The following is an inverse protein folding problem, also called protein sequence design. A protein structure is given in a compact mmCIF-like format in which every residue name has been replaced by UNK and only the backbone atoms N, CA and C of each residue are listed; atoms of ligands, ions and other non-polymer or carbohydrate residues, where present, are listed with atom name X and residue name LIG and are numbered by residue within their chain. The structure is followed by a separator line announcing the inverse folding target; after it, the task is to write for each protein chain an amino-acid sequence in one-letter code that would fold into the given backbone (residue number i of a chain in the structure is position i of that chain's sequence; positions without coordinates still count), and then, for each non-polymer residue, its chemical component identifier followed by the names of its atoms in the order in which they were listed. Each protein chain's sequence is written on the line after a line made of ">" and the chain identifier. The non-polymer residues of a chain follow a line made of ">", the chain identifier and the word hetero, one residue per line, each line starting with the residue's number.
data_IF_883296254387
#
_entry.id   IF_883296254387
#
_cell.length_a   1.000
_cell.length_b   1.000
_cell.length_c   1.000
_cell.angle_alpha   90.00
_cell.angle_beta   90.00
_cell.angle_gamma   90.00
#
_symmetry.space_group_name_H-M   'P 1'
#
loop_
_entity.id
_entity.type
_entity.pdbx_description
1 polymer ?
#
# COMPACT_ATOMS: atom_id res chain seq x y z
N UNK A 1 -1.74 27.74 -61.04
CA UNK A 1 -1.55 28.60 -59.55
C UNK A 1 -2.35 27.67 -59.18
N UNK A 2 -1.49 27.29 -57.88
CA UNK A 2 -1.37 27.45 -56.83
C UNK A 2 -2.67 28.15 -55.66
N UNK A 3 -2.92 27.88 -54.44
CA UNK A 3 -2.80 26.62 -53.35
C UNK A 3 -3.20 26.79 -52.51
N UNK A 4 -3.58 25.58 -51.51
CA UNK A 4 -4.13 24.96 -50.10
C UNK A 4 -4.76 25.61 -49.09
N UNK A 5 -5.91 25.55 -48.75
CA UNK A 5 -5.42 25.68 -47.39
C UNK A 5 -6.16 24.72 -46.25
N UNK A 6 -5.98 23.38 -45.85
CA UNK A 6 -6.00 22.18 -44.45
C UNK A 6 -5.83 23.60 -43.78
N UNK A 7 -6.77 23.37 -43.07
CA UNK A 7 -6.95 23.81 -41.53
C UNK A 7 -8.18 24.17 -40.75
N UNK A 8 -8.64 22.81 -39.56
CA UNK A 8 -7.88 22.19 -38.81
C UNK A 8 -8.60 21.43 -37.66
N UNK A 9 -8.56 20.04 -37.97
CA UNK A 9 -9.36 19.79 -36.82
C UNK A 9 -8.75 20.20 -35.68
N UNK A 10 -9.15 20.74 -34.72
CA UNK A 10 -8.70 21.32 -33.04
C UNK A 10 -9.19 20.16 -32.19
N UNK A 11 -8.35 19.54 -32.14
CA UNK A 11 -8.05 18.08 -31.80
C UNK A 11 -8.74 18.86 -29.69
N UNK A 12 -9.76 17.83 -29.71
CA UNK A 12 -9.99 17.63 -28.33
C UNK A 12 -8.75 17.80 -27.00
N UNK A 13 -8.91 18.97 -26.48
CA UNK A 13 -7.80 18.95 -25.52
C UNK A 13 -8.47 19.73 -24.33
N UNK A 14 -8.08 19.12 -22.53
CA UNK A 14 -7.84 19.57 -21.85
C UNK A 14 -9.26 19.69 -21.09
N UNK A 15 -8.91 18.41 -20.00
CA UNK A 15 -9.52 18.48 -18.58
C UNK A 15 -10.99 17.47 -18.05
N UNK A 16 -11.01 16.05 -18.73
CA UNK A 16 -11.54 15.40 -17.79
C UNK A 16 -10.46 14.99 -16.89
N UNK A 17 -10.35 15.98 -15.70
CA UNK A 17 -9.90 15.26 -14.18
C UNK A 17 -10.68 14.18 -14.19
N UNK A 18 -10.55 12.94 -14.70
CA UNK A 18 -11.02 11.90 -13.84
C UNK A 18 -10.13 11.46 -13.02
N UNK A 19 -10.46 12.10 -11.42
CA UNK A 19 -10.43 11.76 -10.32
C UNK A 19 -10.71 10.05 -10.30
N UNK A 20 -10.50 9.01 -10.32
CA UNK A 20 -10.71 7.79 -10.00
C UNK A 20 -10.46 7.73 -8.19
N UNK A 21 -10.42 8.17 -7.28
CA UNK A 21 -10.52 8.43 -6.11
C UNK A 21 -12.15 7.85 -5.40
N UNK A 22 -12.65 6.65 -5.49
CA UNK A 22 -13.61 6.77 -4.64
C UNK A 22 -13.69 5.10 -4.55
N UNK A 23 -12.74 3.72 -5.02
CA UNK A 23 -12.95 2.70 -4.71
C UNK A 23 -11.39 2.30 -3.84
N UNK A 24 -10.87 3.02 -3.04
CA UNK A 24 -9.74 3.04 -2.16
C UNK A 24 -9.89 3.13 -0.45
N UNK A 25 -10.89 3.79 -0.65
CA UNK A 25 -11.58 4.18 0.68
C UNK A 25 -11.84 3.59 1.32
N UNK A 26 -11.91 2.26 1.32
CA UNK A 26 -12.72 1.26 2.48
C UNK A 26 -11.83 0.20 2.33
N UNK A 27 -10.60 0.20 2.39
CA UNK A 27 -9.60 -0.50 2.63
C UNK A 27 -8.52 -0.60 3.66
N UNK A 28 -8.89 -1.66 5.09
CA UNK A 28 -8.41 -1.10 6.38
C UNK A 28 -6.79 -1.15 6.10
N UNK A 29 -6.28 -2.01 5.31
CA UNK A 29 -4.56 -2.04 4.96
C UNK A 29 -4.27 -0.83 4.68
N UNK A 30 -4.92 -0.10 3.96
CA UNK A 30 -4.51 1.10 3.33
C UNK A 30 -4.33 1.95 4.21
N UNK A 31 -5.55 2.56 4.62
CA UNK A 31 -5.98 3.28 6.20
C UNK A 31 -5.05 2.96 7.07
N UNK A 32 -4.74 2.05 7.66
CA UNK A 32 -3.84 1.99 8.44
C UNK A 32 -1.83 1.38 7.90
N UNK A 33 -1.90 1.74 6.79
CA UNK A 33 -0.41 1.81 5.89
C UNK A 33 0.55 3.03 6.56
N UNK A 34 1.75 2.62 7.03
CA UNK A 34 3.01 3.32 7.53
C UNK A 34 4.27 2.94 6.54
N UNK A 35 4.55 3.72 5.89
CA UNK A 35 5.73 3.68 5.05
C UNK A 35 5.76 4.84 4.23
N UNK A 36 6.65 4.27 3.05
CA UNK A 36 7.11 4.97 1.69
C UNK A 36 5.43 4.36 0.44
N UNK A 37 5.59 5.41 -0.26
CA UNK A 37 4.68 5.07 -1.18
C UNK A 37 5.30 5.69 -2.60
N UNK A 38 5.28 4.38 -3.04
CA UNK A 38 5.67 4.66 -4.55
C UNK A 38 4.69 3.91 -5.57
N UNK A 39 5.16 4.06 -6.76
CA UNK A 39 4.80 3.91 -8.34
C UNK A 39 3.64 3.03 -8.54
N UNK A 40 2.38 2.67 -8.40
CA UNK A 40 1.62 1.83 -8.62
C UNK A 40 1.88 0.39 -9.16
N UNK A 41 1.80 -0.66 -8.71
CA UNK A 41 1.93 -1.95 -9.79
C UNK A 41 0.96 -2.51 -9.99
N UNK A 42 1.36 -3.53 -10.90
CA UNK A 42 0.07 -3.94 -12.23
C UNK A 42 0.06 -5.84 -11.03
N UNK A 43 1.11 -6.08 -10.93
CA UNK A 43 1.15 -7.66 -10.60
C UNK A 43 1.34 -7.05 -8.99
N UNK A 44 0.97 -8.38 -8.40
CA UNK A 44 1.03 -8.07 -6.74
C UNK A 44 1.22 -9.79 -6.37
N UNK A 45 2.71 -10.32 -5.80
CA UNK A 45 2.37 -11.60 -4.85
C UNK A 45 2.20 -11.27 -3.50
N UNK A 46 1.30 -12.16 -3.36
CA UNK A 46 0.91 -12.55 -1.62
C UNK A 46 2.36 -13.41 -1.04
N UNK A 47 3.06 -13.45 -0.11
CA UNK A 47 3.65 -14.47 0.12
C UNK A 47 3.32 -14.86 2.13
N UNK A 48 3.65 -16.14 2.84
CA UNK A 48 3.19 -16.69 3.82
C UNK A 48 4.36 -15.91 4.52
N UNK A 49 5.49 -16.35 4.10
CA UNK A 49 7.08 -16.09 4.53
C UNK A 49 7.84 -14.32 4.21
N UNK A 50 7.96 -13.75 4.83
CA UNK A 50 9.44 -12.40 4.39
C UNK A 50 9.81 -13.41 3.33
N UNK A 51 10.29 -12.32 2.18
CA UNK A 51 11.16 -12.76 0.89
C UNK A 51 12.73 -12.26 1.53
N UNK A 52 13.95 -12.99 0.71
CA UNK A 52 14.81 -12.79 1.02
C UNK A 52 15.18 -11.40 0.69
N UNK A 53 15.87 -10.62 2.14
CA UNK A 53 16.31 -8.88 2.36
C UNK A 53 17.25 -8.74 1.31
N UNK A 54 18.33 -9.20 0.36
CA UNK A 54 18.77 -9.00 -0.80
C UNK A 54 18.04 -8.96 -1.69
N UNK A 55 17.34 -9.58 -1.91
CA UNK A 55 16.06 -9.51 -3.50
C UNK A 55 15.22 -8.47 -3.30
N UNK A 56 14.58 -7.57 -2.24
CA UNK A 56 13.28 -7.09 -2.13
C UNK A 56 13.68 -5.66 -0.75
N UNK A 57 12.83 -4.47 -1.10
CA UNK A 57 13.12 -3.75 -0.02
C UNK A 57 11.74 -2.95 0.50
N UNK A 58 11.88 -2.94 1.42
CA UNK A 58 10.84 -2.94 2.79
C UNK A 58 10.48 -1.57 2.14
N UNK A 59 8.97 -1.00 2.39
CA UNK A 59 8.79 -0.45 1.79
C UNK A 59 7.21 0.69 3.12
N UNK A 60 6.87 -0.31 3.70
CA UNK A 60 6.15 -0.31 4.81
C UNK A 60 5.15 -1.48 5.80
N UNK A 61 4.41 -1.24 6.51
CA UNK A 61 3.23 -2.00 7.32
C UNK A 61 2.64 -1.80 7.43
N UNK A 62 1.63 -2.15 7.20
CA UNK A 62 0.26 -2.56 8.25
C UNK A 62 -0.56 -2.57 9.34
N UNK A 63 -0.73 -2.16 10.64
CA UNK A 63 -1.24 -2.96 11.71
C UNK A 63 -2.69 -2.59 12.07
N UNK A 64 -3.52 -3.25 12.11
CA UNK A 64 -5.11 -3.04 12.98
C UNK A 64 -5.59 -4.10 13.17
N UNK A 65 -6.50 -4.13 14.10
CA UNK A 65 -7.62 -4.61 14.53
C UNK A 65 -9.08 -4.57 13.82
N UNK A 66 -9.83 -5.70 13.55
CA UNK A 66 -11.26 -5.72 12.59
C UNK A 66 -11.75 -6.53 13.35
N UNK A 67 -13.16 -6.63 13.02
CA UNK A 67 -14.19 -7.16 13.32
C UNK A 67 -14.71 -7.94 12.03
N UNK A 68 -14.19 -7.79 11.05
CA UNK A 68 -13.96 -7.98 9.79
C UNK A 68 -13.41 -8.95 9.47
N UNK A 69 -13.80 -10.19 9.06
CA UNK A 69 -12.27 -11.27 8.11
C UNK A 69 -11.87 -10.41 6.75
N UNK A 70 -10.83 -10.34 6.69
CA UNK A 70 -9.98 -9.71 5.37
C UNK A 70 -9.52 -10.95 4.74
N UNK A 71 -9.09 -10.66 3.21
CA UNK A 71 -8.67 -11.67 2.61
C UNK A 71 -7.42 -10.86 1.61
N UNK A 72 -6.87 -12.24 0.68
CA UNK A 72 -6.02 -11.36 -0.09
C UNK A 72 -6.43 -10.31 -1.18
N UNK A 73 -7.61 -10.42 -1.20
CA UNK A 73 -8.12 -8.96 -2.15
C UNK A 73 -7.66 -8.25 -1.80
N UNK A 74 -7.97 -8.37 -0.28
CA UNK A 74 -7.67 -6.15 0.00
C UNK A 74 -6.63 -6.20 0.25
N UNK A 75 -5.70 -7.36 0.79
CA UNK A 75 -4.22 -6.73 0.95
C UNK A 75 -3.65 -6.93 -0.54
N UNK A 76 -3.62 -7.59 -1.45
CA UNK A 76 -3.24 -7.20 -2.80
C UNK A 76 -3.77 -5.53 -3.19
N UNK A 77 -5.01 -5.51 -3.11
CA UNK A 77 -5.30 -4.18 -3.14
C UNK A 77 -4.58 -2.69 -3.08
N UNK A 78 -3.98 -3.20 -1.59
CA UNK A 78 -3.57 -2.04 -0.48
C UNK A 78 -1.95 -2.28 -1.67
N UNK A 79 -1.15 -3.54 -1.28
CA UNK A 79 -0.15 -3.70 -2.38
C UNK A 79 0.16 -2.70 -3.55
N UNK A 80 -0.67 -2.58 -4.82
CA UNK A 80 -0.81 -2.24 -5.97
C UNK A 80 -1.05 -0.65 -5.13
N UNK A 81 -1.60 0.31 -4.27
CA UNK A 81 -1.56 1.34 -4.10
C UNK A 81 -0.35 2.26 -3.85
N UNK A 82 0.31 1.22 -2.77
CA UNK A 82 1.62 1.46 -1.81
C UNK A 82 2.80 1.16 -2.89
N UNK A 83 2.29 0.93 -3.98
CA UNK A 83 3.87 0.34 -4.94
C UNK A 83 4.17 -0.79 -4.96
N UNK A 84 3.51 -1.82 -3.79
CA UNK A 84 4.50 -3.23 -3.44
C UNK A 84 3.94 -4.11 -4.00
N UNK A 85 5.08 -4.84 -4.93
CA UNK A 85 4.61 -6.11 -6.01
C UNK A 85 4.85 -7.65 -4.83
N UNK A 86 5.06 -7.39 -3.51
CA UNK A 86 5.24 -8.63 -2.65
C UNK A 86 4.11 -7.85 -1.41
N UNK A 87 3.59 -8.85 -0.77
CA UNK A 87 3.10 -8.31 0.45
C UNK A 87 2.61 -9.68 1.22
N UNK A 88 3.49 -9.54 2.56
CA UNK A 88 3.59 -10.39 3.78
C UNK A 88 1.99 -10.08 4.53
N UNK A 89 1.21 -10.81 5.09
CA UNK A 89 0.18 -10.97 5.78
C UNK A 89 -0.32 -11.40 6.44
N UNK A 90 -0.56 -11.46 7.72
CA UNK A 90 -1.14 -12.49 8.78
C UNK A 90 -2.09 -12.07 9.18
N UNK A 91 -3.24 -12.95 10.16
CA UNK A 91 -4.22 -12.31 10.92
C UNK A 91 -3.61 -13.31 12.09
N UNK A 92 -4.30 -12.61 13.19
CA UNK A 92 -4.23 -13.42 14.56
C UNK A 92 -5.24 -13.11 14.92
N UNK A 93 -5.69 -14.56 16.01
CA UNK A 93 -7.06 -14.34 16.74
C UNK A 93 -6.87 -13.52 17.69
N UNK A 94 -7.94 -12.07 18.06
CA UNK A 94 -7.33 -11.25 19.07
C UNK A 94 -8.63 -11.61 19.76
N UNK A 95 -9.34 -12.23 20.24
CA UNK A 95 -10.37 -12.70 20.68
C UNK A 95 -11.80 -12.73 20.09
N UNK A 96 -12.94 -12.35 21.33
CA UNK A 96 -14.15 -11.82 21.07
C UNK A 96 -14.88 -10.24 21.76
N UNK A 97 -15.30 -9.63 20.81
CA UNK A 97 -16.16 -8.38 21.39
C UNK A 97 -17.54 -8.77 21.41
N UNK A 98 -17.95 -7.74 22.50
CA UNK A 98 -19.45 -7.87 23.00
C UNK A 98 -20.12 -6.38 22.06
N UNK A 99 -20.73 -6.43 20.66
CA UNK A 99 -21.23 -5.29 20.55
C UNK A 99 -22.42 -5.43 20.71
N UNK A 100 -23.30 -4.24 20.51
CA UNK A 100 -24.80 -3.81 20.73
C UNK A 100 -25.19 -3.64 19.21
N UNK A 101 -26.40 -4.61 18.85
CA UNK A 101 -26.99 -4.53 17.59
C UNK A 101 -28.28 -4.31 17.81
N UNK A 102 -29.04 -3.65 16.90
CA UNK A 102 -30.20 -3.43 16.92
C UNK A 102 -31.26 -4.63 15.36
N UNK A 103 -32.02 -5.48 16.79
CA UNK A 103 -32.56 -5.94 15.60
C UNK A 103 -34.21 -5.42 15.57
N UNK A 104 -34.95 -6.13 14.22
CA UNK A 104 -36.24 -5.40 13.95
C UNK A 104 -37.27 -6.71 14.80
N UNK A 105 -38.04 -5.83 15.60
CA UNK A 105 -38.65 -6.75 16.10
C UNK A 105 -40.17 -6.70 15.81
N UNK A 106 -41.47 -7.34 15.15
CA UNK A 106 -42.46 -7.51 14.34
C UNK A 106 -43.69 -7.58 15.57
N UNK A 107 -44.47 -6.65 16.66
CA UNK A 107 -44.89 -7.04 17.58
C UNK A 107 -46.77 -6.72 17.08
N UNK A 108 -46.62 -6.38 16.11
CA UNK A 108 -47.99 -6.60 14.91
C UNK A 108 -47.91 -6.43 13.24
N UNK A 109 -47.87 -8.11 13.22
CA UNK A 109 -47.95 -8.40 11.53
C UNK A 109 -48.90 -7.38 10.97
N UNK A 110 -50.35 -7.10 11.25
CA UNK A 110 -51.51 -6.45 10.74
C UNK A 110 -50.65 -4.94 10.46
N UNK A 111 -50.56 -4.63 11.43
CA UNK A 111 -50.02 -2.76 11.27
C UNK A 111 -48.59 -2.64 10.59
N UNK A 112 -48.06 -3.63 10.69
CA UNK A 112 -46.42 -2.79 10.24
C UNK A 112 -45.42 -2.80 11.01
N UNK A 113 -46.12 -2.05 12.63
CA UNK A 113 -45.40 -1.50 13.56
C UNK A 113 -43.87 -2.28 13.79
N UNK A 114 -42.72 -2.13 13.61
CA UNK A 114 -41.37 -2.69 14.04
C UNK A 114 -40.73 -1.78 15.53
N UNK A 115 -40.63 -2.33 16.46
CA UNK A 115 -39.97 -1.97 17.25
C UNK A 115 -38.36 -2.22 17.12
N UNK A 116 -36.83 -1.35 17.59
CA UNK A 116 -36.07 -1.57 17.30
C UNK A 116 -35.26 -2.39 18.59
N UNK A 117 -35.09 -3.05 18.87
CA UNK A 117 -34.52 -3.93 20.31
C UNK A 117 -33.11 -3.80 20.43
N UNK A 118 -32.43 -3.85 21.21
CA UNK A 118 -30.98 -3.99 21.42
C UNK A 118 -30.68 -5.07 21.54
N UNK A 119 -29.88 -6.23 20.47
CA UNK A 119 -29.32 -7.49 20.92
C UNK A 119 -27.67 -7.02 21.51
N UNK A 120 -27.76 -7.82 22.12
CA UNK A 120 -25.54 -8.28 22.79
C UNK A 120 -25.44 -8.98 21.20
N UNK A 121 -24.24 -9.04 20.61
CA UNK A 121 -24.19 -10.31 19.64
C UNK A 121 -21.90 -10.17 19.83
N UNK A 122 -22.08 -11.20 19.90
CA UNK A 122 -20.42 -11.94 20.06
C UNK A 122 -19.79 -11.20 18.55
N UNK A 123 -18.78 -10.78 18.64
CA UNK A 123 -18.32 -10.78 17.37
C UNK A 123 -16.56 -11.29 17.44
N UNK A 124 -16.18 -12.21 16.44
CA UNK A 124 -14.35 -12.69 16.65
C UNK A 124 -14.08 -11.19 16.05
N UNK A 125 -12.84 -10.86 16.52
CA UNK A 125 -11.76 -9.81 16.17
C UNK A 125 -10.56 -10.01 15.94
N UNK A 126 -10.12 -9.61 14.94
CA UNK A 126 -8.93 -10.15 14.26
C UNK A 126 -7.85 -9.31 14.34
N UNK A 127 -6.51 -9.77 14.75
CA UNK A 127 -5.55 -8.75 14.47
C UNK A 127 -4.49 -8.68 13.25
N UNK A 128 -4.79 -7.86 11.92
CA UNK A 128 -4.44 -8.09 10.97
C UNK A 128 -2.58 -7.09 10.84
N UNK A 129 -1.50 -7.63 10.41
CA UNK A 129 0.09 -7.53 10.49
C UNK A 129 0.13 -7.80 8.67
N UNK A 130 0.43 -6.75 7.61
CA UNK A 130 0.79 -6.73 6.83
C UNK A 130 2.03 -6.01 6.69
N UNK A 131 3.06 -6.19 5.76
CA UNK A 131 4.16 -5.96 5.22
C UNK A 131 4.34 -6.24 4.22
N UNK A 132 4.70 -4.91 3.12
CA UNK A 132 4.96 -3.97 1.87
C UNK A 132 6.16 -4.34 1.27
N UNK A 133 6.46 -5.34 0.30
CA UNK A 133 7.93 -4.73 -0.50
C UNK A 133 7.64 -4.35 -1.71
N UNK A 134 8.86 -4.05 -2.29
CA UNK A 134 9.16 -3.93 -3.66
C UNK A 134 10.38 -4.52 -4.19
N UNK A 135 10.10 -5.47 -4.82
CA UNK A 135 11.49 -6.20 -5.43
C UNK A 135 12.48 -5.29 -5.96
N UNK A 136 13.81 -5.43 -6.07
CA UNK A 136 15.03 -4.43 -6.40
C UNK A 136 14.79 -4.56 -8.39
N UNK A 137 14.27 -5.85 -8.43
CA UNK A 137 14.29 -5.82 -10.12
C UNK A 137 13.16 -4.86 -10.74
N UNK A 138 12.58 -5.02 -10.08
CA UNK A 138 11.38 -3.71 -10.89
C UNK A 138 11.72 -2.25 -10.81
N UNK A 139 13.13 -1.89 -10.65
CA UNK A 139 13.34 -0.28 -10.19
C UNK A 139 13.04 0.13 -8.95
N UNK A 140 14.32 0.20 -8.36
CA UNK A 140 13.65 1.56 -7.86
C UNK A 140 13.35 2.85 -7.72
N UNK A 141 12.74 3.48 -8.10
CA UNK A 141 12.48 4.92 -8.57
C UNK A 141 13.50 5.54 -8.07
N UNK A 142 14.36 5.11 -7.09
CA UNK A 142 15.89 5.62 -6.19
C UNK A 142 16.89 5.15 -7.14
N UNK A 143 17.26 4.49 -8.11
CA UNK A 143 17.89 4.14 -9.00
C UNK A 143 18.22 5.66 -9.81
N UNK A 144 17.12 6.67 -9.26
CA UNK A 144 17.70 8.03 -10.44
C UNK A 144 18.27 8.43 -8.97
N UNK A 145 19.79 8.68 -9.61
CA UNK A 145 21.01 9.04 -8.66
C UNK A 145 20.92 10.23 -7.89
N UNK A 146 20.35 10.19 -6.95
CA UNK A 146 20.26 11.06 -5.94
C UNK A 146 21.43 12.59 -5.42
N UNK A 147 22.66 11.54 -5.46
CA UNK A 147 23.69 12.89 -5.40
C UNK A 147 24.13 13.79 -6.49
N UNK A 148 22.84 13.49 -8.05
CA UNK A 148 23.21 14.28 -9.04
C UNK A 148 22.48 16.11 -8.67
N UNK A 149 21.68 15.95 -7.65
CA UNK A 149 20.88 16.97 -7.17
C UNK A 149 21.18 17.56 -5.61
N UNK A 150 22.49 17.14 -5.41
CA UNK A 150 23.25 17.93 -4.50
C UNK A 150 23.51 19.35 -4.50
N UNK A 151 22.93 20.90 -4.09
CA UNK A 151 23.51 22.11 -4.57
C UNK A 151 24.70 22.50 -4.07
N UNK A 152 25.70 22.59 -5.02
CA UNK A 152 27.18 22.61 -4.38
C UNK A 152 27.31 23.74 -3.05
N UNK A 153 27.28 23.08 -2.14
CA UNK A 153 27.48 23.49 -0.51
C UNK A 153 27.08 22.83 0.87
N UNK A 154 26.44 21.66 0.56
CA UNK A 154 26.38 20.84 1.50
C UNK A 154 27.24 19.64 1.69
N UNK A 155 28.12 20.08 2.36
CA UNK A 155 29.39 18.59 2.71
C UNK A 155 28.59 18.05 4.10
N UNK A 156 28.12 16.45 3.92
CA UNK A 156 28.00 15.69 4.85
C UNK A 156 28.91 15.49 5.58
N UNK A 157 29.24 15.64 6.82
CA UNK A 157 29.99 14.98 8.04
C UNK A 157 30.65 13.14 7.78
N UNK A 158 31.76 13.80 7.23
CA UNK A 158 33.00 12.25 6.84
C UNK A 158 32.78 11.88 7.80
N UNK A 159 31.76 9.77 7.82
CA UNK A 159 32.31 9.50 8.54
C UNK A 159 33.93 8.60 7.88
N UNK A 160 34.80 8.99 8.29
CA UNK A 160 36.38 8.71 7.95
C UNK A 160 36.61 7.69 8.88
N UNK A 161 35.97 5.98 8.03
CA UNK A 161 36.81 5.16 8.51
C UNK A 161 36.51 3.91 6.68
N UNK A 162 37.28 4.73 6.19
CA UNK A 162 37.48 3.76 4.89
C UNK A 162 39.08 3.56 4.86
N UNK A 163 39.69 2.18 5.09
CA UNK A 163 40.52 2.08 4.32
C UNK A 163 40.82 0.07 4.69
N UNK A 164 40.07 -0.09 3.46
CA UNK A 164 40.66 -0.87 2.39
C UNK A 164 42.04 -0.10 1.97
N UNK A 165 43.14 -1.19 2.08
CA UNK A 165 43.48 -1.12 0.34
C UNK A 165 44.69 -2.49 0.43
N UNK A 166 44.91 -2.91 -0.20
CA UNK A 166 45.69 -4.03 -0.83
C UNK A 166 46.92 -3.68 -1.22
N UNK A 167 47.70 -4.93 -0.89
CA UNK A 167 48.31 -5.63 -1.91
C UNK A 167 49.97 -5.24 -1.80
N UNK A 168 51.22 -6.42 -2.38
CA UNK A 168 52.12 -6.24 -2.83
C UNK A 168 53.74 -6.30 -2.20
N UNK A 169 54.14 -7.37 -2.11
CA UNK A 169 55.87 -7.46 -2.68
C UNK A 169 56.79 -7.09 -1.80
N UNK A 170 57.54 -8.63 -1.33
CA UNK A 170 58.69 -8.78 -1.63
C UNK A 170 59.53 -8.42 -0.64
N UNK A 171 60.44 -9.48 0.41
CA UNK A 171 62.33 -9.43 0.23
C UNK A 171 62.76 -8.50 1.97
N UNK A 172 62.99 -9.39 2.44
CA UNK A 172 64.18 -9.96 2.65
C UNK A 172 64.51 -10.60 4.01
#
# INVERSE_FOLDING_TARGET
>A
MNTSSQHGFIFFRVMLLLFPLSLAACNPFLVNYSGEKLPKVKTVQVVMTAPDPDSVRWIGRSDFTSTRELKDAQAISAAKQVGADIVEWSDKDAGTKLEWTSAPVSYNAWTGNVASIPLPVVRSQFRYQARFYRSKSLGDPGDVNWQKNVPPGSVPPVDENSKEDDDTKSAS
#
